data_IF_883987696960
#
_entry.id   IF_883987696960
#
_cell.length_a   1.000
_cell.length_b   1.000
_cell.length_c   1.000
_cell.angle_alpha   90.00
_cell.angle_beta   90.00
_cell.angle_gamma   90.00
#
_symmetry.space_group_name_H-M   'P 1'
#
loop_
_entity.id
_entity.type
_entity.pdbx_description
1 polymer ?
#
# COMPACT_ATOMS: atom_id res chain seq x y z
N UNK A 1 -8.65 -35.50 -45.88
CA UNK A 1 -7.77 -34.28 -45.78
C UNK A 1 -7.26 -34.53 -44.76
N UNK A 2 -5.97 -34.83 -44.57
CA UNK A 2 -5.52 -35.43 -43.13
C UNK A 2 -4.98 -33.88 -42.25
N UNK A 3 -5.53 -33.73 -41.11
CA UNK A 3 -4.38 -32.86 -40.69
C UNK A 3 -3.26 -33.43 -39.92
N UNK A 4 -2.07 -33.27 -40.35
CA UNK A 4 -0.79 -33.60 -39.17
C UNK A 4 -0.65 -33.40 -38.34
N UNK A 5 -0.81 -34.07 -36.82
CA UNK A 5 -0.45 -33.51 -35.48
C UNK A 5 1.05 -33.50 -35.86
N UNK A 6 1.20 -32.66 -35.98
CA UNK A 6 3.16 -32.36 -35.56
C UNK A 6 3.32 -32.70 -34.03
N UNK A 7 4.01 -33.60 -33.69
CA UNK A 7 4.88 -33.97 -32.40
C UNK A 7 6.09 -33.38 -32.68
N UNK A 8 6.12 -32.39 -32.46
CA UNK A 8 7.61 -31.48 -32.08
C UNK A 8 8.66 -32.42 -31.02
N UNK A 9 9.68 -32.24 -30.95
CA UNK A 9 11.22 -33.20 -30.41
C UNK A 9 10.92 -31.40 -28.84
N UNK A 10 10.89 -32.69 -27.97
CA UNK A 10 10.79 -31.63 -26.73
C UNK A 10 11.96 -31.21 -26.23
N UNK A 11 12.11 -29.86 -26.27
CA UNK A 11 13.05 -29.12 -26.62
C UNK A 11 13.59 -28.55 -25.08
N UNK A 12 14.59 -29.44 -24.52
CA UNK A 12 15.08 -28.82 -23.15
C UNK A 12 15.71 -27.39 -22.43
N UNK A 13 16.06 -26.55 -23.77
CA UNK A 13 16.23 -25.49 -23.41
C UNK A 13 15.26 -24.51 -23.06
N UNK A 14 13.63 -24.80 -23.65
CA UNK A 14 12.57 -23.99 -23.10
C UNK A 14 12.73 -24.61 -22.09
N UNK A 15 12.50 -25.93 -21.51
CA UNK A 15 12.67 -25.73 -19.84
C UNK A 15 13.57 -25.10 -18.59
N UNK A 16 15.02 -24.66 -19.41
CA UNK A 16 15.93 -24.23 -18.47
C UNK A 16 15.57 -22.75 -18.70
N UNK A 17 15.23 -22.19 -19.78
CA UNK A 17 14.57 -20.73 -20.29
C UNK A 17 13.28 -20.42 -18.83
N UNK A 18 12.17 -21.38 -19.29
CA UNK A 18 11.38 -20.69 -18.02
C UNK A 18 11.47 -21.08 -17.03
N UNK A 19 12.50 -22.18 -16.15
CA UNK A 19 13.18 -22.18 -15.23
C UNK A 19 14.15 -20.91 -14.75
N UNK A 20 14.47 -20.34 -15.58
CA UNK A 20 15.43 -19.10 -15.33
C UNK A 20 14.87 -18.20 -14.98
N UNK A 21 13.75 -17.96 -15.79
CA UNK A 21 13.15 -16.86 -16.03
C UNK A 21 11.97 -16.74 -14.54
N UNK A 22 11.40 -18.20 -14.11
CA UNK A 22 10.90 -18.09 -12.92
C UNK A 22 11.28 -17.85 -11.71
N UNK A 23 12.80 -18.51 -11.44
CA UNK A 23 13.52 -18.02 -10.64
C UNK A 23 14.01 -16.23 -10.85
N UNK A 24 13.82 -15.46 -11.45
CA UNK A 24 13.91 -14.14 -12.10
C UNK A 24 12.65 -13.86 -11.13
N UNK A 25 11.40 -13.84 -11.91
CA UNK A 25 10.28 -13.60 -11.73
C UNK A 25 10.07 -13.75 -10.19
N UNK A 26 10.55 -14.78 -9.38
CA UNK A 26 10.40 -14.57 -8.08
C UNK A 26 11.34 -13.27 -7.05
N UNK A 27 12.02 -12.77 -7.68
CA UNK A 27 13.42 -11.45 -6.76
C UNK A 27 12.38 -10.66 -6.63
N UNK A 28 12.33 -10.30 -5.03
CA UNK A 28 11.97 -9.30 -4.99
C UNK A 28 12.96 -8.37 -5.10
N UNK A 29 12.42 -6.90 -5.80
CA UNK A 29 12.80 -5.79 -6.09
C UNK A 29 12.77 -4.29 -5.60
N UNK A 30 11.72 -4.32 -4.94
CA UNK A 30 10.71 -2.87 -4.22
C UNK A 30 10.27 -3.65 -2.88
N UNK A 31 10.19 -2.65 -2.03
CA UNK A 31 8.88 -2.54 -0.98
C UNK A 31 8.48 -2.02 -0.78
N UNK A 32 6.62 -1.79 -0.29
CA UNK A 32 6.35 -0.37 -0.19
C UNK A 32 4.62 -0.62 0.15
N UNK A 33 3.86 0.56 0.04
CA UNK A 33 2.41 0.65 0.62
C UNK A 33 1.70 1.44 -0.38
N UNK A 34 0.59 0.53 -0.75
CA UNK A 34 -0.43 1.48 -1.80
C UNK A 34 -1.50 2.24 -1.27
N UNK A 35 -1.53 3.51 -1.27
CA UNK A 35 -3.15 3.74 -0.50
C UNK A 35 -4.25 4.64 -1.81
N UNK A 36 -5.53 4.01 -1.15
CA UNK A 36 -6.59 4.71 -2.33
C UNK A 36 -7.51 5.18 -1.33
N UNK A 37 -8.48 5.47 -1.52
CA UNK A 37 -9.93 5.83 -0.88
C UNK A 37 -10.58 4.17 -0.76
N UNK A 38 -10.84 4.05 0.63
CA UNK A 38 -11.70 2.44 0.95
C UNK A 38 -12.65 1.96 0.34
N UNK A 39 -13.36 2.67 -0.20
CA UNK A 39 -14.60 2.50 -0.68
C UNK A 39 -14.07 2.47 -2.56
N UNK A 40 -13.39 2.85 -2.85
CA UNK A 40 -12.84 3.27 -4.21
C UNK A 40 -13.35 4.39 -5.03
N UNK A 41 -13.98 5.49 -3.96
CA UNK A 41 -14.90 6.90 -4.07
C UNK A 41 -14.99 7.71 -3.22
N UNK A 42 -14.80 8.73 -3.20
CA UNK A 42 -14.71 9.90 -2.21
C UNK A 42 -15.86 9.91 -1.26
N UNK A 43 -16.25 9.51 -0.03
CA UNK A 43 -17.03 9.71 1.09
C UNK A 43 -18.02 11.25 0.88
N UNK A 44 -18.97 11.51 0.56
CA UNK A 44 -19.84 12.58 1.17
C UNK A 44 -19.95 13.06 2.67
N UNK A 45 -19.66 12.56 3.43
CA UNK A 45 -20.04 13.05 5.15
C UNK A 45 -18.33 14.15 5.56
N UNK A 46 -18.15 14.45 6.37
CA UNK A 46 -17.01 14.89 7.12
C UNK A 46 -16.19 13.75 7.67
N UNK A 47 -15.74 12.74 7.09
CA UNK A 47 -15.11 11.92 6.47
C UNK A 47 -14.46 11.32 5.81
N UNK A 48 -13.47 10.81 5.23
CA UNK A 48 -12.86 10.11 4.75
C UNK A 48 -12.08 8.59 5.15
N UNK A 49 -12.44 7.90 4.57
CA UNK A 49 -11.70 6.39 4.67
C UNK A 49 -10.40 6.10 3.95
N UNK A 50 -9.63 5.43 3.93
CA UNK A 50 -8.31 5.30 2.93
C UNK A 50 -8.02 3.80 3.47
N UNK A 51 -7.63 2.99 2.27
CA UNK A 51 -7.42 2.00 2.46
C UNK A 51 -5.66 1.89 1.94
N UNK A 52 -4.99 1.33 2.75
CA UNK A 52 -3.24 0.40 2.48
C UNK A 52 -3.31 -0.63 2.88
N UNK A 53 -2.25 -0.78 1.48
CA UNK A 53 -1.87 -2.32 1.30
C UNK A 53 -0.10 -2.14 1.69
N UNK A 54 0.42 -3.13 2.24
CA UNK A 54 1.53 -3.27 1.82
C UNK A 54 1.86 -3.85 1.16
N UNK A 55 3.17 -4.32 0.44
CA UNK A 55 3.63 -5.22 -0.77
C UNK A 55 4.96 -5.53 -1.15
N UNK A 56 5.21 -6.06 -1.96
CA UNK A 56 7.06 -6.04 -2.35
C UNK A 56 6.65 -6.28 -4.11
N UNK A 57 7.25 -5.88 -4.32
CA UNK A 57 7.39 -5.61 -6.25
C UNK A 57 8.26 -6.75 -6.69
N UNK A 58 7.63 -7.95 -7.07
CA UNK A 58 8.79 -8.62 -8.28
C UNK A 58 9.71 -8.21 -9.12
N UNK A 59 10.83 -8.84 -10.15
CA UNK A 59 11.36 -8.22 -11.06
C UNK A 59 10.50 -8.62 -12.13
N UNK A 60 9.41 -8.58 -12.44
CA UNK A 60 8.39 -9.05 -13.60
C UNK A 60 7.57 -7.89 -13.46
N UNK A 61 7.90 -6.67 -12.35
CA UNK A 61 6.46 -5.55 -11.92
C UNK A 61 5.52 -5.58 -11.46
N UNK A 62 5.23 -7.12 -11.03
CA UNK A 62 3.98 -7.32 -9.93
C UNK A 62 3.79 -6.89 -8.72
N UNK A 63 3.65 -6.54 -8.23
CA UNK A 63 3.05 -6.08 -6.67
C UNK A 63 2.13 -7.21 -5.93
N UNK A 64 2.92 -7.93 -5.19
CA UNK A 64 2.40 -9.05 -4.24
C UNK A 64 1.94 -8.40 -2.66
N UNK A 65 0.81 -8.14 -2.38
CA UNK A 65 0.13 -7.81 -1.21
C UNK A 65 1.09 -8.71 0.26
N UNK A 66 1.17 -7.92 1.09
CA UNK A 66 1.53 -8.54 2.10
C UNK A 66 0.63 -8.30 3.66
N UNK A 67 0.09 -6.60 3.31
CA UNK A 67 -0.62 -6.51 4.55
C UNK A 67 -2.02 -5.69 3.86
N UNK A 68 -2.66 -5.59 5.23
CA UNK A 68 -3.94 -4.33 4.78
C UNK A 68 -4.42 -3.78 5.30
N UNK A 69 -4.01 -2.79 5.70
CA UNK A 69 -4.90 -1.58 7.10
C UNK A 69 -5.44 -0.43 6.57
N UNK A 70 -6.15 0.30 7.27
CA UNK A 70 -6.63 1.70 6.58
C UNK A 70 -6.82 2.87 8.34
N UNK A 71 -6.86 3.44 7.73
CA UNK A 71 -7.52 4.93 8.76
C UNK A 71 -8.20 6.02 8.37
N UNK A 72 -9.59 6.58 9.33
CA UNK A 72 -9.76 7.31 8.77
C UNK A 72 -10.05 9.08 9.30
N UNK A 73 -9.68 9.87 8.02
CA UNK A 73 -9.57 11.30 8.69
C UNK A 73 -10.94 12.07 8.33
N UNK A 74 -11.21 12.50 9.68
CA UNK A 74 -12.48 13.02 10.10
C UNK A 74 -12.42 14.81 10.19
N UNK A 75 -12.99 15.66 9.49
CA UNK A 75 -13.28 16.72 9.73
C UNK A 75 -13.09 17.58 11.51
N UNK A 76 -12.23 18.20 12.13
CA UNK A 76 -12.02 18.99 13.18
C UNK A 76 -13.37 19.25 13.86
N UNK A 77 -14.10 18.38 14.81
CA UNK A 77 -14.77 18.71 15.89
C UNK A 77 -14.32 19.76 17.23
N UNK A 78 -14.21 20.81 17.39
CA UNK A 78 -13.78 22.24 18.34
C UNK A 78 -14.76 22.42 19.25
N UNK A 79 -14.47 21.80 20.69
CA UNK A 79 -15.39 22.26 21.57
C UNK A 79 -15.24 23.79 22.19
N UNK A 80 -16.08 24.66 21.84
CA UNK A 80 -15.75 25.92 22.33
C UNK A 80 -16.90 26.07 23.51
N UNK A 81 -16.01 26.99 24.44
CA UNK A 81 -17.03 27.58 25.36
C UNK A 81 -17.30 28.50 25.42
N UNK A 82 -18.73 29.60 25.79
CA UNK A 82 -18.96 30.32 25.20
C UNK A 82 -18.78 31.03 26.75
N UNK A 83 -18.92 32.98 26.21
CA UNK A 83 -19.04 33.73 27.57
C UNK A 83 -19.97 33.40 28.46
N UNK A 84 -21.28 32.78 27.97
CA UNK A 84 -22.17 32.40 28.88
C UNK A 84 -22.15 30.85 29.54
N UNK A 85 -20.77 30.43 29.24
CA UNK A 85 -20.48 28.76 29.74
C UNK A 85 -21.09 28.05 29.29
N UNK A 86 -21.79 27.83 28.05
CA UNK A 86 -22.15 27.26 27.24
C UNK A 86 -21.14 26.35 26.57
N UNK A 87 -21.54 25.15 26.34
CA UNK A 87 -20.13 24.60 25.58
C UNK A 87 -21.08 24.10 24.24
N UNK A 88 -20.60 24.35 22.97
CA UNK A 88 -20.77 24.44 21.59
C UNK A 88 -19.24 23.39 20.90
N UNK A 89 -20.05 22.78 20.25
CA UNK A 89 -19.50 21.60 19.41
C UNK A 89 -18.86 22.78 17.61
N UNK A 90 -18.46 23.65 17.24
CA UNK A 90 -17.91 23.73 15.97
C UNK A 90 -17.50 22.65 15.06
N UNK A 91 -18.48 21.89 14.43
CA UNK A 91 -18.44 20.96 12.92
C UNK A 91 -17.56 21.56 12.02
N UNK A 92 -16.38 21.50 11.51
CA UNK A 92 -16.00 21.93 10.46
C UNK A 92 -16.52 21.11 8.87
N UNK A 93 -17.54 21.99 8.53
CA UNK A 93 -18.40 21.25 7.46
C UNK A 93 -17.46 21.64 6.24
N UNK A 94 -16.42 21.59 6.12
CA UNK A 94 -15.35 21.51 5.02
C UNK A 94 -15.46 20.15 4.62
N UNK A 95 -15.34 20.04 3.38
CA UNK A 95 -15.11 18.42 3.30
C UNK A 95 -13.79 18.12 3.54
N UNK A 96 -13.84 16.12 3.79
CA UNK A 96 -12.67 15.95 4.94
C UNK A 96 -11.33 16.20 3.91
N UNK A 97 -11.00 16.19 2.69
CA UNK A 97 -10.24 16.39 1.47
C UNK A 97 -9.62 18.37 1.69
N UNK A 98 -10.08 18.90 2.78
CA UNK A 98 -10.01 20.28 3.08
C UNK A 98 -8.53 20.31 3.84
N UNK A 99 -7.25 20.75 3.16
CA UNK A 99 -5.79 20.91 3.49
C UNK A 99 -5.25 19.53 3.48
N UNK A 100 -5.75 18.39 3.15
CA UNK A 100 -4.89 17.01 2.77
C UNK A 100 -4.25 17.63 1.48
N UNK A 101 -2.76 17.16 1.41
CA UNK A 101 -1.83 16.91 0.29
C UNK A 101 -1.44 15.85 0.09
N UNK A 102 -0.67 15.21 -1.28
CA UNK A 102 -0.07 14.05 -1.36
C UNK A 102 1.09 13.55 -0.25
N UNK A 103 1.50 14.83 -0.17
CA UNK A 103 2.70 14.37 1.02
C UNK A 103 1.94 14.25 2.55
N UNK A 104 0.92 15.00 2.77
CA UNK A 104 0.26 14.87 4.22
C UNK A 104 -0.03 13.42 4.18
N UNK A 105 -1.13 12.81 2.76
CA UNK A 105 -1.47 11.41 2.87
C UNK A 105 -0.53 10.13 2.95
N UNK A 106 1.01 11.04 2.32
CA UNK A 106 2.29 9.67 2.32
C UNK A 106 2.46 9.89 3.70
N UNK A 107 2.59 10.68 4.72
CA UNK A 107 3.03 10.14 6.16
C UNK A 107 1.88 9.88 6.90
N UNK A 108 0.18 9.97 7.01
CA UNK A 108 -0.50 9.63 7.51
C UNK A 108 -0.33 7.56 7.03
N UNK A 109 -0.13 7.27 5.78
CA UNK A 109 0.20 5.92 5.31
C UNK A 109 1.68 5.58 6.45
N UNK A 110 2.64 6.61 6.49
CA UNK A 110 3.56 5.81 7.20
C UNK A 110 2.81 6.03 8.72
N UNK A 111 2.47 6.40 9.40
CA UNK A 111 1.99 6.08 10.10
C UNK A 111 0.93 5.08 10.85
N UNK A 112 0.71 4.72 10.07
CA UNK A 112 -0.17 2.93 9.92
C UNK A 112 0.55 2.07 9.62
N UNK A 113 1.58 1.92 9.17
CA UNK A 113 2.29 1.27 8.71
C UNK A 113 4.08 0.90 9.20
N UNK A 114 4.19 1.86 9.83
CA UNK A 114 5.29 1.45 11.00
C UNK A 114 4.66 1.26 12.89
N UNK A 115 5.56 1.05 13.35
CA UNK A 115 4.79 0.27 14.54
C UNK A 115 4.18 1.41 15.69
N UNK A 116 3.79 1.26 16.26
CA UNK A 116 2.76 2.71 17.15
C UNK A 116 3.61 3.05 18.20
N UNK A 117 4.95 2.43 18.45
CA UNK A 117 5.95 2.08 19.71
C UNK A 117 7.25 3.22 19.31
N UNK A 118 7.36 4.29 20.00
CA UNK A 118 8.69 5.16 19.53
C UNK A 118 10.09 4.35 20.13
N UNK A 119 9.83 3.23 21.09
CA UNK A 119 11.25 2.50 21.41
C UNK A 119 11.70 1.16 20.38
N UNK A 120 11.29 1.16 19.38
CA UNK A 120 11.17 0.21 18.29
C UNK A 120 12.34 1.08 17.87
N UNK A 121 13.38 0.48 17.89
CA UNK A 121 14.35 0.48 16.77
C UNK A 121 14.51 0.67 15.56
N UNK A 122 13.91 -0.90 14.40
CA UNK A 122 13.30 -1.07 13.34
C UNK A 122 11.98 -0.59 13.11
N UNK A 123 12.67 0.41 11.91
CA UNK A 123 11.47 1.39 11.22
C UNK A 123 9.96 0.80 11.10
N UNK A 124 10.40 -0.28 10.33
CA UNK A 124 9.05 -1.27 9.84
C UNK A 124 9.47 -3.11 10.76
N UNK A 125 8.31 -3.65 10.46
CA UNK A 125 8.46 -4.99 10.93
C UNK A 125 8.45 -6.00 9.52
N UNK A 126 9.91 -5.75 9.53
CA UNK A 126 10.77 -6.68 8.27
C UNK A 126 11.31 -7.92 8.65
N UNK A 127 10.91 -8.60 9.59
CA UNK A 127 10.97 -10.33 9.82
C UNK A 127 9.44 -10.55 9.73
N UNK A 128 8.35 -9.46 10.25
CA UNK A 128 6.89 -10.55 10.05
C UNK A 128 6.52 -10.15 8.27
N UNK A 129 6.98 -9.06 7.29
CA UNK A 129 6.91 -8.70 6.38
C UNK A 129 7.39 -10.02 5.45
N UNK A 130 8.92 -10.26 5.23
CA UNK A 130 9.46 -11.21 5.23
C UNK A 130 8.61 -12.74 5.42
N UNK A 131 7.68 -13.12 6.90
CA UNK A 131 7.14 -13.91 6.89
C UNK A 131 5.77 -14.05 5.76
N UNK A 132 4.76 -12.85 5.83
CA UNK A 132 3.61 -12.88 4.82
C UNK A 132 4.43 -13.19 3.58
N UNK A 133 5.90 -12.49 2.64
CA UNK A 133 6.18 -12.76 1.90
C UNK A 133 6.46 -14.37 1.47
N UNK A 134 7.17 -15.04 2.63
CA UNK A 134 7.30 -16.59 2.12
C UNK A 134 6.42 -17.35 2.41
N UNK A 135 5.16 -16.78 3.18
CA UNK A 135 3.52 -17.89 3.22
C UNK A 135 2.96 -17.44 1.69
N UNK A 136 3.56 -17.24 0.98
CA UNK A 136 2.99 -16.99 -0.52
C UNK A 136 4.14 -17.30 -1.74
N UNK A 137 4.88 -17.98 -1.14
CA UNK A 137 5.94 -18.82 -2.10
C UNK A 137 7.09 -18.07 -2.48
N UNK A 138 7.03 -16.48 -2.15
CA UNK A 138 8.05 -15.59 -2.05
C UNK A 138 9.42 -15.18 -0.92
N UNK A 139 10.86 -16.27 -1.77
CA UNK A 139 11.75 -16.34 -0.85
C UNK A 139 12.55 -15.19 -0.64
N UNK A 140 12.57 -14.57 0.41
CA UNK A 140 12.88 -13.26 1.01
C UNK A 140 13.16 -13.31 2.44
N UNK A 141 14.51 -12.18 2.75
CA UNK A 141 14.62 -12.30 4.21
C UNK A 141 14.35 -10.54 4.88
N UNK A 142 14.55 -10.49 5.93
CA UNK A 142 13.76 -9.60 6.25
C UNK A 142 15.45 -8.38 6.13
N UNK A 143 16.62 -8.90 6.09
CA UNK A 143 17.75 -8.28 6.18
C UNK A 143 17.75 -7.22 4.56
N UNK A 144 16.93 -8.28 3.31
CA UNK A 144 17.10 -8.03 2.40
C UNK A 144 15.71 -6.87 1.85
N UNK A 145 14.39 -7.51 2.46
CA UNK A 145 13.18 -6.20 2.38
C UNK A 145 14.07 -4.79 2.99
N UNK A 146 14.71 -4.72 4.11
CA UNK A 146 15.71 -3.50 4.81
C UNK A 146 16.08 -2.93 4.52
N UNK A 147 16.96 -3.92 3.00
CA UNK A 147 18.27 -3.08 2.16
C UNK A 147 17.08 -2.39 0.59
N UNK A 148 16.22 -2.48 0.42
CA UNK A 148 14.98 -1.91 -0.33
C UNK A 148 14.73 -0.54 0.19
N UNK A 149 14.61 0.16 -0.86
CA UNK A 149 13.62 1.68 -0.81
C UNK A 149 12.07 1.23 -0.61
N UNK A 150 11.85 1.50 0.47
CA UNK A 150 10.17 1.86 0.95
C UNK A 150 9.18 2.58 0.34
N UNK A 151 8.69 2.25 -0.93
CA UNK A 151 8.08 3.94 -1.49
C UNK A 151 6.68 3.79 -1.12
N UNK A 152 5.94 4.72 -0.69
CA UNK A 152 4.42 4.88 -0.58
C UNK A 152 3.60 5.68 -2.22
N UNK A 153 2.76 4.48 -2.80
CA UNK A 153 2.43 4.84 -3.52
C UNK A 153 1.25 5.59 -3.26
N UNK A 154 0.13 6.81 -4.23
CA UNK A 154 -0.88 6.79 -4.40
C UNK A 154 -1.74 6.36 -5.78
N UNK A 155 -2.96 5.99 -5.43
CA UNK A 155 -3.67 5.47 -6.86
C UNK A 155 -3.56 7.22 -7.90
N UNK A 156 -3.97 6.80 -8.93
CA UNK A 156 -4.30 8.07 -10.11
C UNK A 156 -5.70 8.68 -9.64
N UNK A 157 -6.65 7.50 -8.97
CA UNK A 157 -8.06 7.79 -8.07
C UNK A 157 -7.71 9.01 -7.18
N UNK A 158 -6.69 8.78 -6.15
CA UNK A 158 -6.91 9.35 -4.96
C UNK A 158 -5.63 10.57 -5.29
N UNK A 159 -5.35 10.50 -5.85
CA UNK A 159 -3.96 11.37 -6.65
C UNK A 159 -4.61 12.79 -7.56
N UNK A 160 -5.46 12.00 -7.87
CA UNK A 160 -6.51 13.21 -8.79
C UNK A 160 -7.64 13.18 -8.37
N UNK A 161 -8.32 13.07 -6.68
CA UNK A 161 -9.37 13.42 -6.34
C UNK A 161 -8.72 14.62 -4.91
N UNK A 162 -6.98 14.49 -5.01
CA UNK A 162 -6.54 15.37 -4.16
C UNK A 162 -6.10 16.41 -5.08
N UNK A 163 -6.18 16.69 -6.37
CA UNK A 163 -5.70 17.62 -6.97
C UNK A 163 -7.25 18.64 -7.83
N UNK A 164 -8.48 18.26 -7.39
CA UNK A 164 -9.16 18.72 -7.43
C UNK A 164 -10.15 19.50 -5.97
N UNK A 165 -9.06 19.98 -5.17
CA UNK A 165 -9.33 20.72 -4.01
C UNK A 165 -9.55 22.09 -4.13
#
# INVERSE_FOLDING_TARGET
>A
MSKQSGWFPYDKNADQDDLAQSDRSGRVVGIGAICDLATGAPESGPSQSFSVREFVELADGRHVALDSRGFTLSSVRELVELEDGRRVVLENVAPARAGLTPDSIRQQVLNVVLPDDDECEEAHPWSWLAEQARQQGIDVTADELKALPYEVILTERLAGWLKLS
#
